data_IF_415399530346
#
_entry.id   IF_415399530346
#
_cell.length_a   1.000
_cell.length_b   1.000
_cell.length_c   1.000
_cell.angle_alpha   90.00
_cell.angle_beta   90.00
_cell.angle_gamma   90.00
#
_symmetry.space_group_name_H-M   'P 1'
#
loop_
_entity.id
_entity.type
_entity.pdbx_description
1 polymer ?
#
# COMPACT_ATOMS: atom_id res chain seq x y z
N UNK A 1 -26.39 -12.93 12.70
CA UNK A 1 -24.56 -12.05 13.64
C UNK A 1 -23.71 -12.89 12.88
N UNK A 2 -22.47 -12.17 12.61
CA UNK A 2 -21.42 -12.55 12.03
C UNK A 2 -20.39 -12.70 13.10
N UNK A 3 -19.66 -13.82 13.18
CA UNK A 3 -18.56 -14.09 14.01
C UNK A 3 -17.61 -13.13 14.24
N UNK A 4 -17.71 -13.04 16.17
CA UNK A 4 -16.22 -11.35 16.13
C UNK A 4 -14.75 -11.94 15.94
N UNK A 5 -14.71 -13.07 15.47
CA UNK A 5 -13.24 -13.26 15.30
C UNK A 5 -12.77 -13.51 14.15
N UNK A 6 -13.89 -12.82 12.97
CA UNK A 6 -13.09 -12.45 12.01
C UNK A 6 -12.47 -11.20 11.26
N UNK A 7 -13.25 -9.90 12.43
CA UNK A 7 -13.07 -8.55 12.32
C UNK A 7 -11.24 -8.40 12.81
N UNK A 8 -11.32 -9.18 13.74
CA UNK A 8 -9.94 -8.90 14.68
C UNK A 8 -8.69 -9.51 13.81
N UNK A 9 -8.67 -10.42 13.21
CA UNK A 9 -7.78 -10.85 12.02
C UNK A 9 -7.66 -10.21 10.82
N UNK A 10 -8.67 -9.74 10.47
CA UNK A 10 -8.51 -9.15 9.60
C UNK A 10 -7.91 -7.58 9.46
N UNK A 11 -8.13 -6.75 10.37
CA UNK A 11 -7.57 -5.82 10.83
C UNK A 11 -6.13 -5.69 11.48
N UNK A 12 -5.84 -6.62 11.98
CA UNK A 12 -4.24 -7.16 12.51
C UNK A 12 -3.59 -7.40 10.83
N UNK A 13 -3.87 -7.84 9.88
CA UNK A 13 -3.11 -8.13 8.54
C UNK A 13 -3.03 -6.78 8.00
N UNK A 14 -4.34 -5.94 8.86
CA UNK A 14 -4.26 -4.85 7.37
C UNK A 14 -2.94 -3.77 8.06
N UNK A 15 -2.80 -3.88 9.15
CA UNK A 15 -2.05 -3.14 10.10
C UNK A 15 -0.71 -3.55 9.73
N UNK A 16 -0.58 -4.56 9.70
CA UNK A 16 0.57 -5.41 9.52
C UNK A 16 1.22 -5.28 7.90
N UNK A 17 0.06 -5.11 7.00
CA UNK A 17 0.72 -4.69 5.95
C UNK A 17 0.70 -3.36 5.31
N UNK A 18 0.10 -2.35 6.14
CA UNK A 18 0.64 -0.93 5.93
C UNK A 18 1.77 -1.25 6.55
N UNK A 19 2.50 -1.42 8.06
CA UNK A 19 3.36 -1.48 8.18
C UNK A 19 4.69 -2.20 7.59
N UNK A 20 4.35 -3.12 6.47
CA UNK A 20 5.35 -3.74 5.76
C UNK A 20 5.06 -2.48 4.79
N UNK A 21 4.02 -2.07 3.77
CA UNK A 21 4.27 -1.01 2.73
C UNK A 21 5.26 0.20 3.59
N UNK A 22 4.60 0.35 4.38
CA UNK A 22 5.57 1.73 4.90
C UNK A 22 6.91 1.54 4.92
N UNK A 23 7.29 0.71 5.78
CA UNK A 23 9.16 0.54 6.04
C UNK A 23 9.24 0.08 4.24
N UNK A 24 9.13 -0.31 3.60
CA UNK A 24 9.35 -0.76 2.00
C UNK A 24 9.73 0.76 1.25
N UNK A 25 8.87 1.51 1.53
CA UNK A 25 8.67 2.72 1.15
C UNK A 25 9.93 3.48 1.53
N UNK A 26 9.80 3.62 3.01
CA UNK A 26 10.64 4.78 3.70
C UNK A 26 12.06 4.42 3.53
N UNK A 27 12.28 2.93 3.32
CA UNK A 27 13.79 2.23 3.03
C UNK A 27 14.43 2.63 1.74
N UNK A 28 13.21 2.83 0.78
CA UNK A 28 13.48 3.10 -0.69
C UNK A 28 13.93 4.83 -0.50
N UNK A 29 13.24 6.05 0.45
CA UNK A 29 12.92 7.28 0.04
C UNK A 29 13.09 8.03 -0.82
N UNK A 30 12.12 7.73 -2.09
CA UNK A 30 11.70 8.21 -3.23
C UNK A 30 11.62 9.41 -3.15
N UNK A 31 12.44 10.71 -3.34
CA UNK A 31 12.73 12.06 -3.98
C UNK A 31 12.86 12.31 -2.05
N UNK A 32 13.40 11.92 -1.37
CA UNK A 32 13.49 12.32 -0.10
C UNK A 32 12.09 12.71 0.71
N UNK A 33 11.56 11.62 0.85
CA UNK A 33 9.83 11.79 1.63
C UNK A 33 10.01 12.51 2.90
N UNK A 34 8.76 13.81 3.12
CA UNK A 34 8.48 14.19 3.96
C UNK A 34 7.36 13.86 4.92
N UNK A 35 6.06 12.98 4.35
CA UNK A 35 5.55 12.56 4.81
C UNK A 35 4.72 11.75 4.09
N UNK A 36 3.67 10.50 5.15
CA UNK A 36 3.22 9.39 4.11
C UNK A 36 1.68 9.72 4.89
N UNK A 37 0.55 9.66 4.04
CA UNK A 37 -0.72 9.93 4.94
C UNK A 37 -1.76 8.64 4.23
N UNK A 38 -2.35 8.05 5.24
CA UNK A 38 -3.67 7.05 4.74
C UNK A 38 -5.00 7.93 4.52
N UNK A 39 -5.34 8.14 3.07
CA UNK A 39 -6.62 8.52 1.71
C UNK A 39 -7.30 7.40 2.07
N UNK A 40 -8.81 7.61 1.82
CA UNK A 40 -9.75 6.92 1.09
C UNK A 40 -10.81 6.39 2.47
N UNK A 41 -11.62 5.61 1.71
CA UNK A 41 -12.96 5.02 2.50
C UNK A 41 -12.41 4.31 3.78
N UNK A 42 -10.88 4.21 3.64
CA UNK A 42 -10.20 4.07 4.92
C UNK A 42 -10.66 4.60 6.25
N UNK A 43 -10.73 6.04 5.67
CA UNK A 43 -10.50 6.94 7.25
C UNK A 43 -11.96 7.12 7.69
N UNK A 44 -12.90 6.32 7.06
CA UNK A 44 -14.35 6.77 7.62
C UNK A 44 -15.51 6.21 7.84
N UNK A 45 -15.29 4.34 6.96
CA UNK A 45 -16.43 3.58 7.62
C UNK A 45 -15.52 2.29 7.83
N UNK A 46 -14.31 2.07 8.24
CA UNK A 46 -13.18 1.24 8.69
C UNK A 46 -12.73 0.40 7.37
N UNK A 47 -11.22 -0.28 7.23
CA UNK A 47 -11.20 -0.71 6.35
C UNK A 47 -11.55 -2.20 6.27
N UNK A 48 -12.51 -2.92 4.91
CA UNK A 48 -12.61 -4.30 5.12
C UNK A 48 -11.75 -4.71 4.51
N UNK A 49 -11.72 -5.85 4.84
CA UNK A 49 -10.16 -7.42 3.92
C UNK A 49 -10.63 -6.92 2.71
N UNK A 50 -11.43 -6.07 1.63
CA UNK A 50 -11.33 -6.28 0.33
C UNK A 50 -11.44 -4.87 0.12
N UNK A 51 -10.98 -4.17 1.44
CA UNK A 51 -10.79 -2.55 0.72
C UNK A 51 -8.96 -2.46 0.28
N UNK A 52 -9.01 -1.64 -0.84
CA UNK A 52 -7.37 -1.08 -1.09
C UNK A 52 -6.91 0.03 -0.06
N UNK A 53 -5.51 0.24 0.17
CA UNK A 53 -5.35 1.18 0.98
C UNK A 53 -4.63 2.35 0.10
N UNK A 54 -5.25 3.17 0.36
CA UNK A 54 -4.87 4.54 -0.26
C UNK A 54 -3.87 5.53 0.28
N UNK A 55 -2.96 5.66 -0.22
CA UNK A 55 -1.30 5.98 0.59
C UNK A 55 -0.86 7.44 -0.84
N UNK A 56 -0.71 8.64 0.25
CA UNK A 56 0.02 9.76 -0.34
C UNK A 56 1.04 10.42 0.10
N UNK A 57 2.14 9.65 -0.44
CA UNK A 57 3.43 10.66 -0.82
C UNK A 57 3.95 11.62 -0.63
N UNK A 58 4.36 12.57 0.64
CA UNK A 58 4.74 13.68 0.25
C UNK A 58 6.43 13.71 -0.04
N UNK A 59 6.85 14.56 -0.95
CA UNK A 59 8.22 14.18 -1.20
C UNK A 59 9.30 15.52 -1.36
N UNK A 60 10.36 15.63 -0.78
CA UNK A 60 10.70 17.04 -0.98
C UNK A 60 11.17 17.47 -2.68
N UNK A 61 11.86 16.45 -3.05
CA UNK A 61 11.85 16.87 -4.63
C UNK A 61 10.83 16.09 -5.63
N UNK A 62 11.13 16.38 -6.99
CA UNK A 62 10.68 15.15 -7.96
C UNK A 62 11.17 13.77 -8.45
N UNK A 63 10.48 13.03 -8.35
CA UNK A 63 10.83 11.48 -8.60
C UNK A 63 11.52 11.43 -9.99
N UNK A 64 12.77 11.14 -9.80
CA UNK A 64 13.81 10.32 -11.21
C UNK A 64 12.96 9.55 -11.36
N UNK A 65 13.10 9.14 -12.68
CA UNK A 65 12.75 7.83 -13.29
C UNK A 65 13.03 7.03 -12.44
N UNK A 66 14.35 6.58 -11.58
CA UNK A 66 15.03 5.63 -10.99
C UNK A 66 13.93 5.30 -9.67
N UNK A 67 13.64 5.96 -9.09
CA UNK A 67 12.55 6.51 -8.17
C UNK A 67 12.00 5.59 -8.17
N UNK A 68 10.68 6.37 -9.65
CA UNK A 68 9.65 5.63 -9.50
C UNK A 68 9.68 4.56 -10.24
N UNK A 69 10.55 3.80 -10.62
CA UNK A 69 10.87 2.81 -10.74
C UNK A 69 10.67 1.72 -9.68
N UNK A 70 11.47 2.03 -8.92
CA UNK A 70 12.04 1.46 -7.59
C UNK A 70 10.14 1.30 -7.19
N UNK A 71 10.01 2.40 -6.66
CA UNK A 71 8.74 2.75 -6.13
C UNK A 71 7.40 1.78 -6.35
N UNK A 72 7.30 1.42 -7.43
CA UNK A 72 6.57 0.95 -8.77
C UNK A 72 7.10 -1.02 -8.42
N UNK A 73 7.97 -1.03 -8.31
CA UNK A 73 8.19 -2.37 -8.77
C UNK A 73 8.28 -3.10 -7.10
N UNK A 74 8.44 -2.26 -5.90
CA UNK A 74 8.34 -2.60 -4.60
C UNK A 74 7.02 -2.60 -4.33
N UNK A 75 6.05 -1.81 -4.76
CA UNK A 75 4.75 -1.81 -4.52
C UNK A 75 3.65 -2.69 -5.17
N UNK A 76 4.34 -3.79 -6.57
CA UNK A 76 3.56 -4.36 -7.08
C UNK A 76 3.92 -5.57 -6.38
N UNK A 77 5.48 -5.87 -5.79
CA UNK A 77 5.89 -7.20 -4.95
C UNK A 77 5.02 -7.40 -3.65
N UNK A 78 4.41 -5.78 -3.30
CA UNK A 78 3.60 -6.26 -1.95
C UNK A 78 1.73 -6.23 -2.55
N UNK A 79 1.71 -5.62 -3.55
CA UNK A 79 0.12 -5.81 -3.30
C UNK A 79 -0.45 -7.42 -4.01
N UNK A 80 -1.33 -7.88 -3.27
CA UNK A 80 -2.00 -9.01 -3.67
C UNK A 80 -2.48 -9.53 -4.38
N UNK A 81 -2.11 -8.49 -5.79
CA UNK A 81 -2.58 -9.16 -7.45
C UNK A 81 -2.06 -10.43 -7.96
N UNK A 82 -2.62 -11.44 -7.96
CA UNK A 82 -1.99 -12.63 -8.74
C UNK A 82 -2.19 -12.90 -10.06
N UNK A 83 -2.04 -11.57 -10.58
CA UNK A 83 -2.29 -11.46 -12.39
C UNK A 83 -0.59 -10.97 -12.74
N UNK A 84 0.26 -12.02 -12.16
CA UNK A 84 1.42 -12.52 -13.17
C UNK A 84 1.51 -13.14 -14.10
N UNK A 85 0.72 -14.31 -13.83
CA UNK A 85 0.14 -15.49 -14.85
C UNK A 85 -0.23 -15.44 -16.60
N UNK A 86 -0.73 -14.37 -16.98
CA UNK A 86 -0.97 -13.83 -17.91
C UNK A 86 -0.64 -12.34 -18.39
N UNK A 87 0.01 -12.04 -19.62
CA UNK A 87 0.26 -10.49 -20.06
C UNK A 87 -1.38 -9.98 -20.42
N UNK A 88 -1.38 -9.03 -20.10
CA UNK A 88 -2.53 -8.04 -20.26
C UNK A 88 -2.30 -7.89 -22.18
N UNK A 89 -3.89 -8.38 -22.36
CA UNK A 89 -4.06 -8.12 -23.89
C UNK A 89 -3.72 -6.83 -24.62
N UNK A 90 -3.63 -6.30 -25.89
CA UNK A 90 -3.66 -5.60 -26.07
C UNK A 90 -4.65 -5.32 -26.98
#
# INVERSE_FOLDING_TARGET
MLPSGFWHVAFTDMDDLIRTVLDRVLAIDPGGIVGVYLYGSSTSTGLGPESDVDLLLVTRRSLTPQDRASLISTLLGLSGWKGHAEPSPA
#
